data_IF_876070122942
#
_entry.id   IF_876070122942
#
_cell.length_a   1.000
_cell.length_b   1.000
_cell.length_c   1.000
_cell.angle_alpha   90.00
_cell.angle_beta   90.00
_cell.angle_gamma   90.00
#
_symmetry.space_group_name_H-M   'P 1'
#
loop_
_entity.id
_entity.type
_entity.pdbx_description
1 polymer ?
#
# COMPACT_ATOMS: atom_id res chain seq x y z
N UNK A 1 18.80 -4.19 42.00
CA UNK A 1 18.97 -4.73 41.39
C UNK A 1 18.02 -3.70 39.93
N UNK A 2 18.94 -3.14 38.88
CA UNK A 2 17.70 -2.71 37.96
C UNK A 2 16.94 -4.47 37.53
N UNK A 3 15.71 -3.77 37.26
CA UNK A 3 14.97 -4.18 36.11
C UNK A 3 15.41 -3.57 35.08
N UNK A 4 15.63 -5.36 34.17
CA UNK A 4 16.14 -5.21 32.78
C UNK A 4 14.61 -5.13 32.28
N UNK A 5 14.47 -4.11 31.69
CA UNK A 5 13.18 -3.36 30.94
C UNK A 5 13.39 -4.64 29.73
N UNK A 6 12.95 -6.25 29.03
CA UNK A 6 13.48 -6.99 28.20
C UNK A 6 12.40 -6.04 27.20
N UNK A 7 12.93 -5.09 25.99
CA UNK A 7 12.57 -4.94 24.89
C UNK A 7 11.91 -6.08 24.01
N UNK A 8 11.00 -6.64 23.66
CA UNK A 8 10.09 -7.45 23.08
C UNK A 8 10.68 -7.00 21.68
N UNK A 9 11.29 -7.53 21.17
CA UNK A 9 11.33 -7.03 19.38
C UNK A 9 9.98 -7.51 19.03
N UNK A 10 9.27 -6.06 18.31
CA UNK A 10 8.26 -6.62 17.29
C UNK A 10 8.65 -7.23 16.67
N UNK A 11 8.25 -8.66 16.19
CA UNK A 11 8.64 -9.35 15.11
C UNK A 11 7.79 -9.48 14.05
N UNK A 12 7.41 -8.83 13.13
CA UNK A 12 6.30 -8.96 12.21
C UNK A 12 6.68 -9.89 11.18
N UNK A 13 5.42 -11.08 11.12
CA UNK A 13 5.36 -11.77 9.77
C UNK A 13 5.30 -11.46 8.69
N UNK A 14 5.61 -12.22 7.66
CA UNK A 14 5.59 -12.04 6.31
C UNK A 14 4.45 -11.76 5.77
N UNK A 15 3.14 -12.35 6.69
CA UNK A 15 1.53 -11.77 6.60
C UNK A 15 1.47 -10.28 6.39
N UNK A 16 2.05 -10.00 7.17
CA UNK A 16 1.79 -8.56 7.41
C UNK A 16 2.27 -7.93 6.00
N UNK A 17 3.45 -8.18 5.07
CA UNK A 17 3.89 -7.51 4.13
C UNK A 17 2.69 -7.79 2.94
N UNK A 18 2.15 -9.06 2.72
CA UNK A 18 0.74 -9.28 2.11
C UNK A 18 -0.53 -8.13 2.45
N UNK A 19 -0.32 -8.26 3.62
CA UNK A 19 -1.70 -7.28 4.11
C UNK A 19 -1.47 -6.34 3.53
N UNK A 20 -0.50 -5.38 3.90
CA UNK A 20 -0.45 -4.10 2.94
C UNK A 20 -0.42 -3.88 2.09
N UNK A 21 0.34 -5.27 1.09
CA UNK A 21 -0.56 -4.97 -0.28
C UNK A 21 -1.80 -5.11 -0.56
N UNK A 22 -2.17 -6.07 0.10
CA UNK A 22 -4.19 -5.96 -0.51
C UNK A 22 -4.51 -4.31 0.11
N UNK A 23 -3.75 -4.24 1.15
CA UNK A 23 -4.86 -2.86 1.86
C UNK A 23 -4.67 -1.74 0.88
N UNK A 24 -3.00 -1.61 0.25
CA UNK A 24 -3.02 -1.00 -0.90
C UNK A 24 -3.09 -0.91 -2.12
N UNK A 25 -3.86 -1.62 -2.51
CA UNK A 25 -4.98 -2.13 -3.88
C UNK A 25 -6.01 -1.49 -3.30
N UNK A 26 -6.61 -2.16 -1.96
CA UNK A 26 -8.40 -1.39 -1.42
C UNK A 26 -7.93 -0.20 -1.65
N UNK A 27 -6.38 0.89 -0.96
CA UNK A 27 -6.92 2.07 -1.33
C UNK A 27 -6.83 2.59 -2.74
N UNK A 28 -6.09 2.31 -3.79
CA UNK A 28 -5.66 3.01 -4.74
C UNK A 28 -6.86 1.97 -5.56
N UNK A 29 -8.06 1.34 -5.64
CA UNK A 29 -9.23 0.83 -6.03
C UNK A 29 -10.62 1.73 -5.75
N UNK A 30 -10.37 1.97 -4.95
CA UNK A 30 -11.01 3.25 -3.94
C UNK A 30 -10.46 4.62 -4.73
N UNK A 31 -9.89 4.97 -5.00
CA UNK A 31 -9.32 6.16 -5.47
C UNK A 31 -10.11 6.45 -6.96
N UNK A 32 -9.69 5.00 -7.52
CA UNK A 32 -10.53 5.09 -8.99
C UNK A 32 -12.41 4.95 -9.05
N UNK A 33 -12.38 4.47 -8.27
CA UNK A 33 -14.01 4.56 -7.87
C UNK A 33 -14.13 5.95 -7.98
N UNK A 34 -13.67 6.50 -6.86
CA UNK A 34 -14.05 8.30 -7.14
C UNK A 34 -13.42 8.67 -7.78
N UNK A 35 -12.60 8.47 -8.63
CA UNK A 35 -11.91 9.07 -10.09
C UNK A 35 -13.30 8.70 -11.10
N UNK A 36 -13.90 8.04 -10.99
CA UNK A 36 -14.93 7.72 -11.75
C UNK A 36 -15.75 8.99 -11.97
N UNK A 37 -16.29 9.49 -10.75
CA UNK A 37 -17.26 10.42 -10.82
C UNK A 37 -16.85 11.88 -11.14
N UNK A 38 -15.80 11.69 -12.06
CA UNK A 38 -14.75 12.93 -12.30
C UNK A 38 -14.52 12.97 -13.46
N UNK A 39 -14.28 11.87 -14.25
CA UNK A 39 -13.20 11.48 -15.65
C UNK A 39 -14.51 10.02 -15.89
N UNK A 40 -14.86 10.84 -16.89
CA UNK A 40 -15.93 9.51 -17.47
C UNK A 40 -14.98 8.58 -18.37
N UNK A 41 -14.27 8.26 -18.46
CA UNK A 41 -13.28 7.01 -19.26
C UNK A 41 -13.53 6.03 -18.22
N UNK A 42 -13.27 6.47 -16.60
CA UNK A 42 -13.45 5.70 -15.69
C UNK A 42 -14.49 4.96 -15.13
N UNK A 43 -15.67 5.50 -15.56
CA UNK A 43 -16.97 5.14 -15.27
C UNK A 43 -17.70 4.07 -15.60
N UNK A 44 -17.06 2.87 -16.16
CA UNK A 44 -16.78 1.21 -16.57
C UNK A 44 -16.32 0.66 -15.22
N UNK A 45 -15.24 1.07 -14.55
CA UNK A 45 -14.56 0.67 -13.58
C UNK A 45 -15.12 1.35 -12.06
N UNK A 46 -16.18 2.13 -12.08
CA UNK A 46 -16.65 2.67 -11.00
C UNK A 46 -17.24 1.92 -9.83
N UNK A 47 -18.44 0.60 -10.18
CA UNK A 47 -18.39 -0.47 -9.48
C UNK A 47 -17.35 -1.39 -9.41
N UNK A 48 -16.83 -1.51 -10.55
CA UNK A 48 -16.09 -2.85 -10.45
C UNK A 48 -14.85 -2.76 -9.44
N UNK A 49 -14.46 -1.17 -9.31
CA UNK A 49 -13.20 -1.34 -8.03
C UNK A 49 -14.31 -0.56 -7.35
N UNK A 50 -15.23 -0.86 -6.92
CA UNK A 50 -15.72 -0.17 -5.53
C UNK A 50 -16.21 -2.27 -4.95
N UNK A 51 -16.54 -2.67 -5.59
CA UNK A 51 -16.90 -4.29 -5.18
C UNK A 51 -15.07 -5.07 -5.16
N UNK A 52 -14.96 -4.95 -5.95
CA UNK A 52 -13.11 -5.65 -5.62
C UNK A 52 -12.37 -4.89 -4.58
N UNK A 53 -12.27 -3.82 -3.94
CA UNK A 53 -11.73 -2.79 -3.04
C UNK A 53 -12.59 -3.31 -1.91
N UNK A 54 -14.00 -3.83 -1.80
CA UNK A 54 -14.44 -4.32 -0.57
C UNK A 54 -14.18 -5.59 -0.49
N UNK A 55 -14.11 -6.19 -1.17
CA UNK A 55 -13.88 -7.50 -1.17
C UNK A 55 -12.30 -8.28 -0.95
N UNK A 56 -11.68 -7.17 -1.63
CA UNK A 56 -9.95 -7.25 -0.81
C UNK A 56 -9.55 -6.65 0.33
N UNK A 57 -10.74 -5.75 0.86
CA UNK A 57 -10.33 -5.45 2.67
C UNK A 57 -11.38 -6.59 3.50
N UNK A 58 -12.45 -7.31 2.98
CA UNK A 58 -12.76 -8.28 3.51
C UNK A 58 -11.40 -9.92 3.94
N UNK A 59 -10.70 -9.79 2.38
CA UNK A 59 -9.66 -10.89 2.68
C UNK A 59 -8.48 -10.34 3.33
N UNK A 60 -8.31 -8.97 3.35
CA UNK A 60 -6.86 -8.78 3.97
C UNK A 60 -7.11 -8.25 5.32
N UNK A 61 -8.47 -8.22 5.77
CA UNK A 61 -9.16 -8.03 7.35
C UNK A 61 -9.02 -9.93 7.89
N UNK A 62 -9.18 -10.72 7.23
CA UNK A 62 -9.35 -12.20 7.59
C UNK A 62 -7.70 -13.06 7.70
N UNK A 63 -6.79 -12.39 6.69
CA UNK A 63 -5.63 -12.58 6.81
C UNK A 63 -4.68 -11.72 8.36
N UNK A 64 -5.12 -10.59 8.48
CA UNK A 64 -4.62 -9.80 9.41
C UNK A 64 -5.08 -10.46 10.98
N UNK A 65 -6.50 -11.00 11.11
CA UNK A 65 -6.93 -11.54 12.19
C UNK A 65 -6.74 -13.19 12.35
N UNK A 66 -6.67 -13.60 11.49
CA UNK A 66 -5.84 -15.39 11.16
C UNK A 66 -4.33 -15.02 11.73
N UNK A 67 -3.68 -14.14 11.07
CA UNK A 67 -2.30 -14.03 11.71
C UNK A 67 -2.02 -13.79 13.82
N UNK A 68 -3.51 -13.43 14.45
CA UNK A 68 -3.46 -12.93 15.51
C UNK A 68 -3.25 -14.53 16.57
N UNK A 69 -2.02 -14.14 17.23
CA UNK A 69 -2.04 -15.55 18.60
C UNK A 69 -3.54 -15.65 19.00
N UNK A 70 -4.18 -14.63 19.40
CA UNK A 70 -5.36 -14.61 19.67
C UNK A 70 -6.70 -14.04 18.61
N UNK A 71 -7.20 -14.72 17.90
CA UNK A 71 -7.68 -13.96 16.78
C UNK A 71 -9.41 -13.66 17.21
N UNK A 72 -9.79 -13.54 18.41
CA UNK A 72 -11.28 -12.99 18.76
C UNK A 72 -10.76 -12.26 19.83
N UNK A 73 -9.60 -11.69 20.25
CA UNK A 73 -9.19 -10.30 20.57
C UNK A 73 -8.84 -9.15 19.46
N UNK A 74 -9.30 -9.23 18.35
CA UNK A 74 -9.29 -8.09 16.92
C UNK A 74 -11.02 -7.06 17.59
N UNK A 75 -11.74 -8.07 18.34
CA UNK A 75 -13.43 -7.31 18.79
C UNK A 75 -12.91 -6.13 19.86
N UNK A 76 -11.39 -6.46 20.41
CA UNK A 76 -10.84 -5.25 21.37
C UNK A 76 -10.63 -3.66 21.29
N UNK A 77 -10.94 -3.96 19.63
CA UNK A 77 -10.53 -2.77 18.89
C UNK A 77 -11.99 -1.60 19.12
N UNK A 78 -13.03 -2.57 19.39
CA UNK A 78 -14.80 -2.07 20.11
C UNK A 78 -14.68 -1.29 20.92
N UNK A 79 -14.07 -1.63 21.91
CA UNK A 79 -14.00 -1.28 23.47
C UNK A 79 -12.99 0.05 23.54
N UNK A 80 -13.52 1.08 23.85
CA UNK A 80 -12.60 2.45 24.66
C UNK A 80 -11.70 2.08 25.18
N UNK A 81 -11.49 1.20 26.04
CA UNK A 81 -11.09 0.69 27.37
C UNK A 81 -9.05 0.16 26.90
N UNK A 82 -9.36 -0.18 25.73
CA UNK A 82 -8.15 -0.52 25.48
C UNK A 82 -7.34 0.18 23.72
N UNK A 83 -8.07 0.80 23.45
CA UNK A 83 -7.94 2.20 22.41
C UNK A 83 -6.72 3.04 23.37
N UNK A 84 -5.74 2.99 22.63
CA UNK A 84 -4.42 3.96 23.28
C UNK A 84 -4.40 4.45 21.77
N UNK A 85 -5.20 6.19 21.89
CA UNK A 85 -5.54 6.71 20.47
C UNK A 85 -3.86 7.51 20.39
N UNK A 86 -2.67 7.19 21.08
CA UNK A 86 -1.38 7.56 20.87
C UNK A 86 -1.03 6.53 20.04
N UNK A 87 -1.11 5.66 19.60
CA UNK A 87 -0.32 4.69 19.12
C UNK A 87 -1.20 4.42 17.52
N UNK A 88 0.01 4.47 16.28
CA UNK A 88 -0.85 4.29 15.04
C UNK A 88 -1.94 3.47 14.78
N UNK A 89 -1.63 2.25 15.55
CA UNK A 89 -2.33 1.43 14.77
C UNK A 89 -3.73 1.39 15.46
N UNK A 90 -4.32 1.97 16.80
CA UNK A 90 -5.15 2.74 17.04
C UNK A 90 -5.95 3.40 16.03
N UNK A 91 -5.43 4.47 15.81
CA UNK A 91 -5.41 5.23 14.21
C UNK A 91 -6.35 4.36 12.89
N UNK A 92 -5.15 3.64 12.52
CA UNK A 92 -5.79 2.64 11.68
C UNK A 92 -6.50 1.50 11.79
N UNK A 93 -6.84 0.83 12.95
CA UNK A 93 -7.94 0.66 13.08
C UNK A 93 -8.73 1.02 13.23
N UNK A 94 -9.50 2.31 13.72
CA UNK A 94 -10.59 3.05 13.61
C UNK A 94 -10.35 3.44 11.88
N UNK A 95 -10.27 4.22 11.41
CA UNK A 95 -10.04 3.67 9.61
C UNK A 95 -10.50 3.03 8.82
N UNK A 96 -9.74 1.94 9.33
CA UNK A 96 -10.59 0.35 8.91
C UNK A 96 -11.80 0.45 9.07
N UNK A 97 -12.63 0.77 10.31
CA UNK A 97 -13.62 0.63 10.74
C UNK A 97 -14.40 1.37 9.69
N UNK A 98 -13.97 2.87 9.99
CA UNK A 98 -14.61 3.85 9.47
C UNK A 98 -14.82 3.60 7.88
N UNK A 99 -13.88 3.41 7.02
CA UNK A 99 -13.57 2.90 5.98
C UNK A 99 -14.63 1.72 5.77
N UNK A 100 -14.90 0.86 6.20
CA UNK A 100 -15.53 -0.11 5.82
C UNK A 100 -16.73 -0.17 6.07
N UNK A 101 -17.30 0.98 6.27
CA UNK A 101 -18.63 1.23 7.36
C UNK A 101 -19.25 2.32 5.74
N UNK A 102 -18.10 3.13 5.33
CA UNK A 102 -18.49 3.65 4.10
C UNK A 102 -18.60 3.22 3.26
N UNK A 103 -17.59 2.23 3.03
CA UNK A 103 -17.72 1.53 1.50
C UNK A 103 -18.93 0.44 1.97
N UNK A 104 -20.05 0.45 2.12
CA UNK A 104 -21.05 -0.56 2.49
C UNK A 104 -21.82 0.21 1.98
N UNK A 105 -22.12 1.91 2.58
CA UNK A 105 -23.03 2.92 2.42
C UNK A 105 -23.13 3.10 1.22
N UNK A 106 -21.79 3.16 0.56
CA UNK A 106 -21.35 3.60 -1.02
C UNK A 106 -21.54 2.44 -2.10
N UNK A 107 -21.18 1.44 -1.80
CA UNK A 107 -21.95 -0.04 -2.39
C UNK A 107 -23.65 0.06 -2.50
N UNK A 108 -24.15 0.57 -1.21
CA UNK A 108 -25.58 0.36 -1.12
C UNK A 108 -26.38 1.81 -2.30
N UNK A 109 -25.25 2.74 -2.35
CA UNK A 109 -25.92 4.17 -3.00
C UNK A 109 -25.60 3.93 -4.54
N UNK A 110 -24.46 2.63 -5.26
CA UNK A 110 -24.13 2.60 -6.02
C UNK A 110 -25.69 1.77 -6.51
N UNK A 111 -26.14 0.82 -5.69
CA UNK A 111 -26.66 -0.36 -6.57
C UNK A 111 -28.48 0.20 -6.19
N UNK A 112 -28.61 1.14 -5.91
CA UNK A 112 -29.72 2.37 -5.78
C UNK A 112 -30.07 2.89 -7.14
N UNK A 113 -28.68 3.11 -7.57
CA UNK A 113 -28.89 4.26 -8.51
C UNK A 113 -29.17 5.92 -7.78
N UNK A 114 -28.66 5.76 -6.80
CA UNK A 114 -28.41 7.44 -5.77
C UNK A 114 -27.17 7.89 -6.40
N UNK A 115 -27.70 8.74 -7.38
CA UNK A 115 -25.77 9.66 -8.22
C UNK A 115 -25.71 10.54 -7.10
N UNK A 116 -26.49 11.44 -6.23
CA UNK A 116 -25.87 12.45 -5.62
C UNK A 116 -25.56 11.92 -4.11
N UNK A 117 -26.15 10.64 -3.46
CA UNK A 117 -25.74 10.07 -2.08
C UNK A 117 -24.71 9.20 -2.84
N UNK A 118 -23.94 8.74 -3.82
CA UNK A 118 -22.99 8.11 -4.27
C UNK A 118 -21.85 8.81 -4.51
N UNK A 119 -22.25 9.69 -5.45
CA UNK A 119 -20.49 10.55 -5.51
C UNK A 119 -20.43 11.21 -3.72
N UNK A 120 -20.85 11.95 -3.17
CA UNK A 120 -20.49 11.94 -1.36
C UNK A 120 -19.83 11.21 -1.18
N UNK A 121 -20.59 10.02 -1.08
CA UNK A 121 -20.12 8.52 -0.55
C UNK A 121 -18.84 8.27 -0.84
N UNK A 122 -18.33 7.77 -2.17
CA UNK A 122 -17.28 7.97 -3.18
C UNK A 122 -16.27 9.14 -2.90
N UNK A 123 -16.53 9.89 -2.17
CA UNK A 123 -15.70 11.38 -1.85
C UNK A 123 -14.71 10.52 -0.39
N UNK A 124 -16.15 10.43 0.51
CA UNK A 124 -15.54 10.05 1.86
C UNK A 124 -14.43 8.82 1.67
N UNK A 125 -15.18 7.87 1.06
CA UNK A 125 -14.74 6.31 1.18
C UNK A 125 -13.22 6.57 0.60
N UNK A 126 -12.73 7.72 -0.66
CA UNK A 126 -11.81 7.75 -1.03
C UNK A 126 -10.91 8.80 0.12
N UNK A 127 -11.36 9.53 0.83
CA UNK A 127 -10.37 9.75 2.16
C UNK A 127 -10.00 9.08 3.04
N UNK A 128 -10.92 8.47 3.25
CA UNK A 128 -11.01 7.27 4.50
C UNK A 128 -10.07 6.36 3.82
N UNK A 129 -9.80 5.83 2.41
CA UNK A 129 -9.13 4.70 1.93
C UNK A 129 -7.70 5.27 1.70
N UNK A 130 -7.15 6.91 1.52
CA UNK A 130 -6.00 7.41 2.15
C UNK A 130 -5.25 7.15 2.67
N UNK A 131 -6.11 6.57 4.10
CA UNK A 131 -5.34 6.77 5.19
C UNK A 131 -5.12 5.27 5.95
N UNK A 132 -5.84 4.35 4.55
CA UNK A 132 -4.90 3.03 4.62
C UNK A 132 -3.69 2.99 4.39
N UNK A 133 -3.28 3.36 3.47
CA UNK A 133 -1.70 3.04 3.34
C UNK A 133 -0.83 4.47 4.31
N UNK A 134 -1.19 5.83 4.71
CA UNK A 134 -0.95 6.33 5.43
C UNK A 134 -0.72 5.86 6.72
N UNK A 135 -1.50 4.93 6.99
CA UNK A 135 -0.97 4.90 8.89
C UNK A 135 -0.13 3.29 8.72
N UNK A 136 -0.60 2.68 7.54
CA UNK A 136 0.31 1.25 7.68
C UNK A 136 1.98 1.68 7.02
N UNK A 137 2.39 3.22 7.08
CA UNK A 137 3.32 3.61 6.37
C UNK A 137 3.98 4.27 7.95
N UNK A 138 2.87 4.96 8.69
CA UNK A 138 3.33 5.50 10.44
C UNK A 138 3.86 4.53 11.09
N UNK A 139 3.02 3.30 11.13
CA UNK A 139 3.01 2.24 11.91
C UNK A 139 4.55 1.57 11.53
N UNK A 140 5.10 1.65 10.44
CA UNK A 140 6.75 1.17 10.59
C UNK A 140 7.31 2.70 11.02
N UNK A 141 7.50 3.93 10.57
CA UNK A 141 7.83 4.99 10.45
C UNK A 141 8.09 5.28 12.61
N UNK A 142 7.17 4.80 13.50
CA UNK A 142 7.37 4.94 14.95
C UNK A 142 8.15 4.19 15.40
N UNK A 143 8.91 3.13 14.79
CA UNK A 143 9.94 2.66 15.39
C UNK A 143 11.23 2.86 15.24
N UNK A 144 11.20 3.67 16.23
CA UNK A 144 12.98 4.51 16.53
C UNK A 144 14.33 3.54 16.33
N UNK A 145 14.01 2.19 16.72
CA UNK A 145 14.61 1.62 17.07
C UNK A 145 15.59 0.71 15.59
N UNK A 146 14.99 1.15 14.38
CA UNK A 146 14.50 0.62 13.03
C UNK A 146 15.06 2.10 12.11
N UNK A 147 16.04 2.39 12.10
CA UNK A 147 16.17 3.69 11.19
C UNK A 147 15.93 3.68 9.75
N UNK A 148 15.90 2.59 9.02
CA UNK A 148 15.52 2.82 7.41
C UNK A 148 13.53 2.84 7.73
N UNK A 149 12.84 2.37 9.01
CA UNK A 149 11.74 2.68 8.98
C UNK A 149 10.96 4.15 9.47
N UNK A 150 12.01 4.42 10.52
CA UNK A 150 11.89 5.62 11.15
C UNK A 150 12.39 7.22 10.09
N UNK A 151 11.39 7.46 9.12
CA UNK A 151 11.63 8.17 8.29
C UNK A 151 10.38 9.05 7.37
N UNK A 152 10.19 9.96 7.67
CA UNK A 152 8.54 10.74 6.96
C UNK A 152 8.23 10.11 5.26
N UNK A 153 9.41 9.41 4.75
CA UNK A 153 8.99 9.29 3.60
C UNK A 153 8.51 7.59 3.72
N UNK A 154 8.43 6.79 4.44
CA UNK A 154 7.34 6.12 4.60
C UNK A 154 5.75 5.72 4.44
N UNK A 155 5.34 6.57 5.29
CA UNK A 155 4.22 6.82 4.64
C UNK A 155 3.91 7.60 3.31
N UNK A 156 4.52 8.52 2.92
CA UNK A 156 4.68 8.81 1.62
C UNK A 156 4.84 8.21 0.58
N UNK A 157 5.89 6.89 0.27
CA UNK A 157 6.02 5.73 -0.26
C UNK A 157 4.88 4.46 -0.21
N UNK A 158 4.46 4.66 0.70
CA UNK A 158 3.26 3.56 1.33
C UNK A 158 2.04 3.83 0.02
N UNK A 159 1.31 5.86 -0.17
CA UNK A 159 0.39 5.99 -0.55
C UNK A 159 1.04 5.93 -2.42
N UNK A 160 2.02 5.72 -2.47
CA UNK A 160 2.74 6.28 -3.63
C UNK A 160 2.49 4.77 -4.80
N UNK A 161 2.80 3.70 -3.11
CA UNK A 161 2.46 2.57 -3.58
C UNK A 161 1.64 1.58 -3.53
N UNK A 162 0.21 2.03 -3.21
CA UNK A 162 -1.09 2.18 -3.09
C UNK A 162 -1.78 2.40 -4.35
N UNK A 163 -1.35 3.66 -4.87
CA UNK A 163 -1.46 4.37 -6.01
C UNK A 163 -0.83 3.28 -7.28
N UNK A 164 0.12 2.82 -7.28
CA UNK A 164 0.82 2.18 -8.06
C UNK A 164 -0.08 0.98 -8.66
N UNK A 165 -0.43 0.16 -7.51
CA UNK A 165 -0.77 -1.13 -7.09
C UNK A 165 -2.33 -1.25 -7.68
N UNK A 166 -3.02 -0.10 -7.35
CA UNK A 166 -4.53 -0.16 -7.25
C UNK A 166 -4.34 0.13 -8.92
N UNK A 167 -3.60 1.49 -9.55
CA UNK A 167 -4.36 1.46 -10.90
C UNK A 167 -3.50 0.48 -11.86
N UNK A 168 -2.39 -0.36 -11.53
CA UNK A 168 -2.28 -1.67 -12.08
C UNK A 168 -3.65 -2.78 -11.95
N UNK A 169 -4.23 -2.98 -11.14
CA UNK A 169 -5.29 -3.65 -10.49
C UNK A 169 -6.69 -3.02 -11.75
N UNK A 170 -6.67 -1.91 -11.37
CA UNK A 170 -7.65 -0.99 -12.21
C UNK A 170 -7.32 -1.23 -13.58
N UNK A 171 -6.42 -1.16 -14.03
CA UNK A 171 -5.43 -1.40 -15.48
C UNK A 171 -5.88 -2.62 -15.77
N UNK A 172 -6.41 -3.86 -15.53
CA UNK A 172 -6.46 -5.31 -15.71
C UNK A 172 -7.92 -5.21 -15.74
N UNK A 173 -8.53 -4.98 -14.85
CA UNK A 173 -10.12 -4.40 -14.70
C UNK A 173 -10.34 -3.95 -16.02
N UNK A 174 -9.53 -3.39 -16.52
CA UNK A 174 -10.05 -2.09 -17.69
C UNK A 174 -10.04 -3.11 -18.85
N UNK A 175 -9.39 -3.85 -19.14
CA UNK A 175 -9.09 -4.81 -20.33
C UNK A 175 -10.09 -4.53 -21.57
N UNK A 176 -9.38 -4.28 -22.48
CA UNK A 176 -10.56 -3.87 -23.68
C UNK A 176 -11.06 -2.63 -23.45
N UNK A 177 -10.88 -1.81 -22.09
CA UNK A 177 -11.48 -0.32 -22.19
C UNK A 177 -10.06 0.56 -22.98
N UNK A 178 -10.32 0.58 -24.45
CA UNK A 178 -8.81 1.96 -24.39
C UNK A 178 -8.53 3.14 -23.79
N UNK A 179 -10.18 3.94 -23.69
CA UNK A 179 -9.90 5.27 -22.76
C UNK A 179 -9.74 4.91 -21.36
N UNK A 180 -9.99 4.05 -20.82
CA UNK A 180 -9.89 4.03 -19.11
C UNK A 180 -8.28 3.61 -19.11
N UNK A 181 -7.93 2.68 -19.99
CA UNK A 181 -6.74 2.33 -19.88
C UNK A 181 -5.28 3.83 -20.13
N UNK A 182 -5.91 4.23 -21.38
CA UNK A 182 -5.02 6.15 -21.13
C UNK A 182 -4.72 6.26 -19.95
N UNK A 183 -6.01 6.40 -18.59
CA UNK A 183 -5.91 7.59 -17.97
C UNK A 183 -5.13 6.98 -16.92
N UNK A 184 -5.27 5.07 -16.69
CA UNK A 184 -4.07 4.41 -15.67
C UNK A 184 -3.06 4.14 -16.32
N UNK A 185 -2.66 4.50 -17.40
CA UNK A 185 -1.33 4.45 -17.56
C UNK A 185 -0.88 5.83 -17.11
N UNK A 186 -1.39 6.87 -17.30
CA UNK A 186 -0.86 7.98 -16.36
C UNK A 186 -0.86 8.03 -15.14
N UNK A 187 -1.51 7.52 -14.47
CA UNK A 187 -1.64 7.15 -12.61
C UNK A 187 -0.40 5.84 -12.32
N UNK A 188 -0.40 5.16 -13.49
CA UNK A 188 0.42 3.93 -13.16
C UNK A 188 1.91 4.66 -13.28
N UNK A 189 2.43 5.33 -14.78
CA UNK A 189 3.40 6.02 -15.22
C UNK A 189 3.91 7.21 -13.67
N UNK A 190 3.05 7.93 -13.58
CA UNK A 190 3.71 9.19 -12.18
C UNK A 190 3.97 8.10 -10.97
N UNK A 191 3.02 7.44 -10.45
CA UNK A 191 3.45 6.95 -9.65
C UNK A 191 4.23 5.83 -9.34
N UNK A 192 4.38 5.15 -10.63
CA UNK A 192 5.94 4.41 -10.18
C UNK A 192 7.18 5.03 -10.59
N UNK A 193 6.95 6.75 -11.34
CA UNK A 193 8.06 6.83 -11.17
C UNK A 193 8.55 7.96 -9.67
N UNK A 194 6.97 8.02 -8.94
CA UNK A 194 7.51 8.82 -7.37
C UNK A 194 8.47 7.49 -6.70
N UNK A 195 7.53 6.28 -6.89
CA UNK A 195 8.10 4.97 -6.03
C UNK A 195 9.89 5.40 -6.53
N UNK A 196 10.11 5.49 -7.52
CA UNK A 196 11.65 4.70 -7.94
C UNK A 196 12.15 5.94 -7.21
N UNK A 197 12.02 7.42 -7.58
CA UNK A 197 12.38 8.75 -6.61
C UNK A 197 12.59 7.99 -5.13
N UNK A 198 11.31 7.95 -4.74
CA UNK A 198 11.40 7.11 -3.47
C UNK A 198 12.40 6.15 -2.50
N UNK A 199 12.44 5.44 -3.48
CA UNK A 199 13.40 4.70 -3.27
C UNK A 199 15.24 4.72 -3.32
N UNK A 200 15.45 5.91 -4.76
CA UNK A 200 16.42 5.93 -4.74
C UNK A 200 17.13 6.96 -3.45
N UNK A 201 15.89 7.91 -2.73
CA UNK A 201 16.03 8.52 -1.72
C UNK A 201 16.44 7.87 -0.28
N UNK A 202 15.43 6.47 0.12
CA UNK A 202 16.07 5.45 0.77
C UNK A 202 17.09 4.66 0.88
N UNK A 203 17.39 4.50 -0.17
CA UNK A 203 18.62 4.04 -0.88
C UNK A 203 19.80 5.12 -0.45
N UNK A 204 19.74 5.96 -1.00
CA UNK A 204 20.98 6.86 -0.55
C UNK A 204 21.23 7.19 1.22
N UNK A 205 19.94 7.91 1.80
CA UNK A 205 19.86 8.15 3.19
C UNK A 205 20.27 7.13 3.89
N UNK A 206 20.33 5.94 3.55
CA UNK A 206 20.66 4.32 4.34
C UNK A 206 21.82 3.55 3.91
N UNK A 207 22.54 4.05 2.98
CA UNK A 207 23.83 3.93 2.29
C UNK A 207 24.89 5.01 3.00
N UNK A 208 24.50 6.26 3.45
CA UNK A 208 25.28 7.12 3.79
C UNK A 208 25.00 7.08 5.29
N UNK A 209 23.89 6.26 6.00
CA UNK A 209 23.88 6.65 7.61
C UNK A 209 24.70 6.10 8.45
N UNK A 210 24.06 6.06 9.69
CA UNK A 210 25.68 5.27 10.52
C UNK A 210 25.55 3.28 10.67
N UNK A 211 26.09 2.89 11.40
CA UNK A 211 26.24 1.65 10.64
C UNK A 211 25.39 0.51 10.65
N UNK A 212 23.93 1.05 11.63
CA UNK A 212 22.89 0.10 11.24
C UNK A 212 22.49 0.55 10.09
N UNK A 213 22.24 1.37 9.62
CA UNK A 213 22.06 1.74 7.94
C UNK A 213 22.15 1.23 7.30
N UNK A 214 23.86 1.23 7.09
CA UNK A 214 24.48 1.14 5.68
C UNK A 214 24.52 -0.61 6.02
N UNK A 215 24.30 -1.24 7.31
CA UNK A 215 24.21 -2.91 7.37
C UNK A 215 22.38 -3.51 6.74
N UNK A 216 22.04 -2.53 7.43
CA UNK A 216 20.44 -2.78 6.20
C UNK A 216 20.34 -2.59 4.92
N UNK A 217 20.99 -1.72 4.43
CA UNK A 217 21.47 -1.53 3.15
C UNK A 217 22.17 -2.68 2.33
N UNK A 218 22.57 -3.25 3.18
CA UNK A 218 23.57 -4.42 2.74
C UNK A 218 22.75 -5.32 2.66
N UNK A 219 21.58 -5.27 3.81
CA UNK A 219 20.93 -6.83 3.77
C UNK A 219 19.70 -6.29 2.81
N UNK A 220 19.14 -5.29 2.39
CA UNK A 220 18.34 -5.26 1.33
C UNK A 220 18.69 -4.83 -0.16
N UNK A 221 20.26 -5.29 -0.02
CA UNK A 221 20.60 -4.91 -2.19
C UNK A 221 21.26 -6.05 -2.03
N UNK A 222 21.25 -7.26 -0.97
CA UNK A 222 22.21 -8.64 -1.33
C UNK A 222 22.03 -9.66 -1.25
N UNK A 223 22.35 -10.65 -1.98
CA UNK A 223 21.38 -12.19 -1.84
C UNK A 223 20.09 -12.13 -2.65
N UNK A 224 19.18 -13.41 -1.45
CA UNK A 224 17.67 -13.24 -1.97
C UNK A 224 16.77 -11.38 -2.21
N UNK A 225 17.26 -10.74 -0.41
CA UNK A 225 16.65 -9.71 -0.21
C UNK A 225 17.31 -8.66 -1.46
N UNK A 226 18.00 -8.69 -1.80
CA UNK A 226 18.69 -7.54 -2.78
C UNK A 226 17.92 -7.73 -4.37
N UNK A 227 17.94 -9.31 -4.50
CA UNK A 227 16.98 -9.70 -6.16
C UNK A 227 16.01 -9.32 -5.68
N UNK A 228 14.99 -9.66 -4.71
CA UNK A 228 13.46 -8.80 -4.41
C UNK A 228 13.51 -7.39 -4.58
N UNK A 229 14.18 -6.02 -3.81
CA UNK A 229 14.27 -5.03 -4.03
C UNK A 229 14.88 -4.32 -4.68
N UNK A 230 15.79 -4.75 -5.20
CA UNK A 230 17.02 -3.83 -6.15
C UNK A 230 16.18 -4.85 -7.55
N UNK A 231 16.01 -5.96 -7.52
CA UNK A 231 15.52 -6.04 -9.26
C UNK A 231 13.79 -6.13 -9.44
N UNK A 232 13.30 -6.76 -8.76
CA UNK A 232 11.67 -7.14 -8.68
C UNK A 232 11.03 -5.61 -8.23
N UNK A 233 11.70 -5.18 -7.05
CA UNK A 233 10.72 -3.77 -6.78
C UNK A 233 11.62 -2.50 -7.37
N UNK A 234 12.81 -2.38 -7.39
CA UNK A 234 13.10 -1.30 -7.78
C UNK A 234 13.14 -1.06 -9.23
N UNK A 235 13.82 -1.95 -10.17
CA UNK A 235 14.26 -1.86 -11.48
C UNK A 235 13.10 -2.09 -12.46
N UNK A 236 11.80 -3.92 -12.09
CA UNK A 236 10.96 -4.31 -12.76
C UNK A 236 9.88 -3.81 -12.33
N UNK A 237 9.60 -3.42 -10.67
CA UNK A 237 8.51 -2.92 -10.93
C UNK A 237 8.12 -1.70 -10.58
N UNK A 238 9.35 -0.59 -10.90
CA UNK A 238 9.08 0.71 -10.63
C UNK A 238 9.80 1.65 -11.99
N UNK A 239 11.41 1.29 -11.82
CA UNK A 239 11.86 1.71 -13.04
C UNK A 239 11.04 1.46 -14.69
N UNK A 240 11.26 0.18 -14.89
CA UNK A 240 10.92 -0.42 -16.21
C UNK A 240 9.31 -0.02 -16.70
N UNK A 241 8.67 0.00 -15.17
CA UNK A 241 6.93 0.58 -16.30
C UNK A 241 6.81 2.16 -16.07
N UNK A 242 7.73 2.62 -15.16
CA UNK A 242 7.81 4.30 -15.56
C UNK A 242 8.23 4.27 -17.08
N UNK A 243 9.37 3.98 -17.20
CA UNK A 243 9.87 3.95 -18.95
C UNK A 243 9.73 4.04 -20.15
N UNK A 244 8.91 2.09 -19.70
CA UNK A 244 7.58 1.93 -20.82
C UNK A 244 6.57 2.63 -20.74
N UNK A 245 6.14 2.58 -20.08
CA UNK A 245 4.84 3.98 -20.29
C UNK A 245 4.92 5.20 -20.71
N UNK A 246 6.59 5.71 -20.30
CA UNK A 246 6.87 7.07 -20.76
C UNK A 246 6.70 7.21 -22.35
N UNK A 247 7.16 6.02 -22.59
CA UNK A 247 7.63 5.69 -24.24
C UNK A 247 6.57 5.91 -25.48
N UNK A 248 6.64 5.86 -26.31
CA UNK A 248 5.57 5.42 -27.33
C UNK A 248 4.67 4.32 -27.57
N UNK A 249 5.60 3.43 -26.95
CA UNK A 249 5.49 1.99 -27.32
C UNK A 249 3.78 1.74 -26.21
N UNK A 250 4.03 2.54 -24.73
CA UNK A 250 3.66 2.34 -23.60
C UNK A 250 1.77 2.97 -23.92
N UNK A 251 1.35 2.98 -25.31
CA UNK A 251 0.28 3.39 -25.48
C UNK A 251 -0.45 1.88 -25.96
N UNK A 252 0.46 1.21 -26.05
CA UNK A 252 -0.04 -0.28 -26.74
C UNK A 252 -0.93 -0.98 -25.40
N UNK A 253 -2.34 -1.67 -25.46
CA UNK A 253 -2.71 -2.26 -24.58
C UNK A 253 -2.23 -3.22 -23.72
N UNK A 254 -0.70 -4.13 -24.52
CA UNK A 254 0.34 -5.20 -24.15
C UNK A 254 0.62 -4.46 -23.30
N UNK A 255 1.69 -3.39 -23.53
CA UNK A 255 2.35 -2.78 -22.88
C UNK A 255 2.17 -1.89 -21.84
N UNK A 256 1.04 -1.93 -21.55
CA UNK A 256 -0.05 -0.97 -20.19
C UNK A 256 -0.19 -2.43 -19.23
N UNK A 257 -0.49 -3.78 -19.49
CA UNK A 257 -1.03 -5.09 -19.06
C UNK A 257 0.39 -5.43 -18.59
N UNK A 258 1.28 -5.59 -19.00
CA UNK A 258 2.74 -5.83 -18.56
C UNK A 258 3.22 -4.90 -17.85
N UNK A 259 3.44 -3.65 -18.27
CA UNK A 259 3.49 -2.78 -17.24
C UNK A 259 2.80 -2.34 -15.54
N UNK A 260 1.64 -3.17 -15.67
CA UNK A 260 1.07 -3.48 -14.66
C UNK A 260 1.13 -4.73 -13.91
N UNK A 261 1.03 -6.04 -14.64
CA UNK A 261 1.74 -6.82 -13.75
C UNK A 261 3.44 -6.63 -13.25
N UNK A 262 4.52 -5.91 -13.39
CA UNK A 262 5.57 -5.65 -13.22
C UNK A 262 5.22 -4.20 -11.85
N UNK A 263 4.41 -3.76 -11.85
CA UNK A 263 4.01 -2.70 -11.27
C UNK A 263 3.38 -3.81 -9.86
N UNK A 264 2.56 -4.59 -10.20
CA UNK A 264 2.19 -5.61 -8.99
C UNK A 264 3.54 -6.34 -8.27
N UNK A 265 3.72 -7.09 -9.28
CA UNK A 265 5.36 -7.80 -8.84
C UNK A 265 6.27 -7.08 -7.44
N UNK A 266 6.32 -6.01 -8.23
CA UNK A 266 7.58 -4.61 -7.25
C UNK A 266 6.57 -3.80 -6.43
N UNK A 267 5.32 -3.97 -6.13
CA UNK A 267 4.70 -3.75 -4.76
C UNK A 267 4.82 -4.53 -3.90
N UNK A 268 3.97 -5.74 -4.10
CA UNK A 268 4.31 -6.84 -3.11
C UNK A 268 5.86 -7.09 -2.79
N UNK A 269 7.10 -6.88 -3.85
CA UNK A 269 8.15 -7.32 -3.10
C UNK A 269 8.95 -6.22 -2.25
N UNK A 270 8.48 -5.00 -2.47
CA UNK A 270 9.09 -3.55 -1.97
C UNK A 270 8.46 -4.01 -0.48
N UNK A 271 7.37 -3.67 -0.28
CA UNK A 271 6.42 -4.68 0.89
C UNK A 271 6.97 -5.02 1.51
N UNK A 272 7.32 -6.81 0.75
CA UNK A 272 8.07 -7.47 1.94
C UNK A 272 9.23 -7.43 2.28
N UNK A 273 10.18 -6.95 1.67
CA UNK A 273 11.79 -6.47 1.79
C UNK A 273 11.69 -5.06 3.13
N UNK A 274 10.96 -4.26 2.21
CA UNK A 274 10.43 -2.85 3.70
C UNK A 274 10.51 -3.45 5.01
N UNK A 275 9.41 -4.25 5.01
CA UNK A 275 9.25 -5.20 6.65
C UNK A 275 10.14 -5.97 6.65
N UNK A 276 10.63 -6.82 6.20
CA UNK A 276 11.51 -7.74 6.61
C UNK A 276 13.11 -7.94 7.04
N UNK A 277 13.64 -6.79 5.76
CA UNK A 277 15.28 -6.91 6.36
C UNK A 277 15.89 -5.96 6.88
N UNK A 278 14.69 -4.67 7.62
CA UNK A 278 15.17 -4.01 8.78
C UNK A 278 14.90 -4.72 9.91
N UNK A 279 14.20 -5.99 10.35
CA UNK A 279 14.26 -6.87 11.58
C UNK A 279 15.12 -7.62 11.46
N UNK A 280 16.28 -7.91 10.66
CA UNK A 280 17.15 -8.62 10.82
C UNK A 280 18.49 -8.06 11.30
N UNK A 281 18.61 -6.46 11.37
CA UNK A 281 19.33 -6.11 12.33
C UNK A 281 19.17 -5.70 13.42
N UNK A 282 19.78 -6.37 14.50
CA UNK A 282 19.53 -6.03 15.59
C UNK A 282 20.61 -4.76 15.94
N UNK A 283 19.82 -3.91 16.79
CA UNK A 283 19.91 -2.80 16.81
C UNK A 283 19.93 -3.05 18.97
N UNK A 284 21.66 -3.22 18.95
CA UNK A 284 22.28 -3.37 20.35
C UNK A 284 22.32 -1.61 20.63
N UNK A 285 21.53 -1.40 21.49
CA UNK A 285 21.86 -0.15 22.04
C UNK A 285 21.98 0.00 23.94
#
# INVERSE_FOLDING_TARGET
MGDYVWFHDVSWHASYAVYFFVIGIVAGLSFISYGSWRTPALRPLREKSAYASFVLLALGGLLLIADLSQPLRFLNILNPFYLKLSSPLAWGALNIVAFTIASVFYILALRNGDEKKGGLLALITALLALGLPVYTGFDLSVHQSRPVWNTPIMPVLFVALAVASGSAVGALLAAGNAEAQKVLREYMLWSAGAVAVMLVSIMGTTNYGGAAEELTFALMTTGTMGLLFVGVGFLAGSVAPAVLLFAPIGRTQGVVLVSALLILAGSAALRYVLLMAPQQVQTLF
#
